data_IF_317201007627
#
_entry.id   IF_317201007627
#
_cell.length_a   1.000
_cell.length_b   1.000
_cell.length_c   1.000
_cell.angle_alpha   90.00
_cell.angle_beta   90.00
_cell.angle_gamma   90.00
#
_symmetry.space_group_name_H-M   'P 1'
#
loop_
_entity.id
_entity.type
_entity.pdbx_description
1 polymer ?
#
# COMPACT_ATOMS: atom_id res chain seq x y z
N UNK A 1 -1.85 -13.46 -40.50
CA UNK A 1 -1.25 -12.22 -40.22
C UNK A 1 -1.68 -12.28 -38.39
N UNK A 2 -1.73 -13.88 -38.22
CA UNK A 2 -2.34 -14.09 -36.29
C UNK A 2 -1.56 -14.77 -35.80
N UNK A 3 -0.30 -14.97 -35.76
CA UNK A 3 0.18 -15.12 -34.73
C UNK A 3 1.11 -14.80 -33.82
N UNK A 4 1.21 -13.53 -33.82
CA UNK A 4 2.03 -12.24 -32.88
C UNK A 4 1.11 -12.22 -31.65
N UNK A 5 -0.30 -12.26 -31.84
CA UNK A 5 -1.11 -11.86 -30.73
C UNK A 5 -1.40 -12.51 -29.38
N UNK A 6 -0.98 -14.33 -30.16
CA UNK A 6 -1.43 -15.37 -29.08
C UNK A 6 0.16 -15.28 -28.22
N UNK A 7 1.26 -15.17 -28.86
CA UNK A 7 2.75 -15.27 -28.08
C UNK A 7 2.64 -14.17 -26.17
N UNK A 8 1.68 -12.91 -26.62
CA UNK A 8 1.63 -11.33 -25.73
C UNK A 8 1.16 -12.01 -24.58
N UNK A 9 -0.78 -12.45 -24.76
CA UNK A 9 -1.60 -12.72 -24.22
C UNK A 9 -1.26 -14.18 -23.18
N UNK A 10 0.55 -14.85 -23.73
CA UNK A 10 0.42 -16.21 -23.01
C UNK A 10 1.70 -15.98 -22.08
N UNK A 11 2.35 -14.80 -22.18
CA UNK A 11 2.80 -14.71 -21.40
C UNK A 11 3.17 -13.13 -19.92
N UNK A 12 1.50 -12.26 -20.86
CA UNK A 12 1.19 -11.60 -19.13
C UNK A 12 0.30 -12.64 -18.51
N UNK A 13 -0.32 -14.03 -18.86
CA UNK A 13 -0.88 -14.56 -17.91
C UNK A 13 -0.47 -15.53 -16.95
N UNK A 14 0.94 -15.96 -17.82
CA UNK A 14 1.99 -16.64 -16.89
C UNK A 14 2.59 -15.72 -15.58
N UNK A 15 3.14 -14.22 -15.73
CA UNK A 15 3.25 -13.47 -15.21
C UNK A 15 2.43 -13.29 -14.00
N UNK A 16 1.38 -12.81 -14.40
CA UNK A 16 -0.07 -12.98 -13.36
C UNK A 16 0.14 -13.76 -12.65
N UNK A 17 0.33 -15.04 -13.13
CA UNK A 17 0.20 -15.79 -11.81
C UNK A 17 1.31 -16.48 -10.92
N UNK A 18 2.64 -15.75 -11.49
CA UNK A 18 3.84 -15.82 -10.75
C UNK A 18 3.92 -14.76 -9.70
N UNK A 19 3.34 -13.88 -9.85
CA UNK A 19 3.12 -12.60 -8.86
C UNK A 19 2.17 -12.81 -8.01
N UNK A 20 0.95 -13.31 -8.47
CA UNK A 20 0.41 -13.74 -7.14
C UNK A 20 0.86 -14.73 -6.07
N UNK A 21 1.73 -15.21 -6.23
CA UNK A 21 2.58 -15.72 -5.44
C UNK A 21 3.34 -15.19 -3.86
N UNK A 22 3.49 -13.94 -4.47
CA UNK A 22 5.00 -13.38 -3.15
C UNK A 22 3.87 -12.95 -2.70
N UNK A 23 3.06 -11.89 -2.40
CA UNK A 23 2.03 -11.45 -1.28
C UNK A 23 1.31 -12.50 -0.61
N UNK A 24 0.93 -13.32 -1.43
CA UNK A 24 -0.14 -14.80 -0.99
C UNK A 24 1.55 -15.66 0.25
N UNK A 25 2.72 -15.42 -0.30
CA UNK A 25 3.94 -16.19 0.22
C UNK A 25 4.26 -16.17 1.45
N UNK A 26 4.47 -15.17 2.12
CA UNK A 26 5.13 -14.82 3.16
C UNK A 26 4.57 -15.50 4.41
N UNK A 27 2.78 -15.27 4.21
CA UNK A 27 2.57 -15.75 5.45
C UNK A 27 1.97 -17.17 5.44
N UNK A 28 1.63 -17.93 4.02
CA UNK A 28 2.07 -19.69 4.01
C UNK A 28 3.85 -20.02 3.91
N UNK A 29 4.61 -19.01 3.79
CA UNK A 29 6.12 -19.54 3.90
C UNK A 29 6.24 -19.52 5.34
N UNK A 30 5.92 -18.37 6.14
CA UNK A 30 6.00 -18.49 7.41
C UNK A 30 5.28 -19.81 7.95
N UNK A 31 4.13 -20.53 7.55
CA UNK A 31 3.31 -21.52 8.10
C UNK A 31 3.68 -22.45 8.00
N UNK A 32 3.96 -22.97 6.54
CA UNK A 32 4.94 -23.77 6.39
C UNK A 32 6.06 -24.12 7.14
N UNK A 33 7.11 -23.01 6.83
CA UNK A 33 8.68 -23.19 8.02
C UNK A 33 8.48 -23.67 9.32
N UNK A 34 7.63 -22.77 9.88
CA UNK A 34 7.13 -23.40 11.43
C UNK A 34 6.41 -24.88 11.76
N UNK A 35 5.67 -25.08 10.34
CA UNK A 35 5.39 -26.43 10.52
C UNK A 35 6.17 -27.55 10.06
N UNK A 36 7.52 -27.56 9.43
CA UNK A 36 8.57 -28.64 8.87
C UNK A 36 9.71 -28.73 9.84
N UNK A 37 10.01 -26.99 10.59
CA UNK A 37 10.56 -27.08 11.89
C UNK A 37 9.76 -27.98 13.24
N UNK A 38 8.50 -27.86 13.27
CA UNK A 38 8.10 -29.26 14.38
C UNK A 38 8.08 -30.51 13.96
N UNK A 39 8.26 -30.54 12.78
CA UNK A 39 8.37 -31.91 11.59
C UNK A 39 9.54 -32.12 12.46
N UNK A 40 10.85 -31.66 12.00
CA UNK A 40 12.12 -32.13 12.02
C UNK A 40 12.48 -32.19 13.85
N UNK A 41 11.95 -31.51 14.41
CA UNK A 41 12.19 -31.67 16.29
C UNK A 41 11.52 -32.68 16.48
N UNK A 42 10.49 -33.36 16.32
CA UNK A 42 9.31 -34.62 16.25
C UNK A 42 10.18 -35.96 15.86
N UNK A 43 11.24 -35.55 14.56
CA UNK A 43 11.79 -36.59 14.13
C UNK A 43 13.16 -36.93 15.05
N UNK A 44 13.92 -35.52 15.61
CA UNK A 44 14.74 -36.13 16.24
C UNK A 44 14.79 -36.33 17.86
N UNK A 45 13.83 -35.93 18.22
CA UNK A 45 13.11 -36.54 19.71
C UNK A 45 12.80 -38.56 19.81
N UNK A 46 12.48 -38.78 18.17
CA UNK A 46 11.89 -40.28 18.15
C UNK A 46 13.05 -40.98 17.80
N UNK A 47 14.59 -40.09 17.36
CA UNK A 47 15.67 -40.91 17.13
C UNK A 47 15.22 -41.60 15.74
N UNK A 48 14.67 -40.61 15.03
CA UNK A 48 14.18 -41.09 13.33
C UNK A 48 15.94 -41.57 13.08
N UNK A 49 15.56 -41.98 11.71
CA UNK A 49 16.56 -42.38 10.60
C UNK A 49 17.63 -41.42 10.12
N UNK A 50 18.46 -41.13 9.86
CA UNK A 50 19.87 -40.29 10.29
C UNK A 50 19.12 -40.04 8.82
N UNK A 51 19.13 -40.40 7.26
CA UNK A 51 18.79 -40.14 6.20
C UNK A 51 17.32 -39.62 6.45
N UNK A 52 16.35 -39.58 6.88
CA UNK A 52 14.99 -38.65 7.11
C UNK A 52 15.32 -37.45 7.90
N UNK A 53 16.42 -37.49 8.91
CA UNK A 53 16.34 -36.29 9.78
C UNK A 53 17.20 -35.45 8.30
N UNK A 54 18.05 -35.89 7.85
CA UNK A 54 19.01 -35.17 6.78
C UNK A 54 18.22 -34.47 6.05
N UNK A 55 17.24 -35.39 5.25
CA UNK A 55 16.54 -34.81 3.95
C UNK A 55 15.15 -33.90 4.89
N UNK A 56 14.62 -33.71 5.83
CA UNK A 56 13.96 -32.73 6.37
C UNK A 56 14.74 -31.38 6.69
N UNK A 57 16.05 -31.51 7.21
CA UNK A 57 16.73 -30.57 7.72
C UNK A 57 17.15 -29.57 6.39
N UNK A 58 17.10 -30.37 4.87
CA UNK A 58 17.22 -29.73 3.61
C UNK A 58 15.82 -29.04 3.50
N UNK A 59 15.12 -30.09 3.66
CA UNK A 59 13.67 -28.60 3.22
C UNK A 59 13.28 -27.92 4.00
N UNK A 60 13.78 -27.47 5.62
CA UNK A 60 13.72 -26.61 6.34
C UNK A 60 14.87 -25.54 5.80
N UNK A 61 16.22 -26.34 5.87
CA UNK A 61 16.76 -25.10 5.31
C UNK A 61 16.39 -24.33 3.69
N UNK A 62 15.95 -24.89 2.75
CA UNK A 62 15.51 -24.14 1.63
C UNK A 62 14.36 -22.89 1.79
N UNK A 63 13.11 -23.44 3.01
CA UNK A 63 12.29 -22.88 3.29
C UNK A 63 12.86 -21.43 4.16
N UNK A 64 13.94 -21.67 5.39
CA UNK A 64 14.58 -20.24 5.76
C UNK A 64 15.07 -19.37 4.36
N UNK A 65 15.72 -20.13 3.37
CA UNK A 65 16.33 -18.84 2.41
C UNK A 65 15.57 -18.72 1.88
N UNK A 66 14.31 -18.88 1.34
CA UNK A 66 13.24 -18.64 0.39
C UNK A 66 12.39 -17.50 1.31
N UNK A 67 12.25 -17.66 2.69
CA UNK A 67 11.70 -16.64 3.62
C UNK A 67 12.64 -15.62 3.71
N UNK A 68 13.89 -15.49 3.92
CA UNK A 68 15.09 -14.19 4.34
C UNK A 68 15.08 -13.74 2.65
N UNK A 69 14.76 -14.41 1.48
CA UNK A 69 14.60 -13.71 0.54
C UNK A 69 13.46 -13.02 0.15
N UNK A 70 12.10 -13.24 0.68
CA UNK A 70 11.21 -13.06 0.37
C UNK A 70 10.98 -11.67 1.59
N UNK A 71 11.70 -11.95 2.35
CA UNK A 71 11.45 -10.86 3.65
C UNK A 71 12.70 -9.25 3.28
N UNK A 72 13.24 -9.71 2.60
CA UNK A 72 14.76 -8.71 1.60
C UNK A 72 13.77 -8.13 0.70
N UNK A 73 13.43 -8.77 -0.23
CA UNK A 73 12.22 -8.15 -1.17
C UNK A 73 11.59 -7.01 -0.41
N UNK A 74 10.74 -7.42 0.61
CA UNK A 74 9.71 -6.62 1.17
C UNK A 74 10.26 -5.18 2.01
N UNK A 75 11.20 -5.50 2.45
CA UNK A 75 12.31 -4.19 3.00
C UNK A 75 12.65 -3.50 1.69
N UNK A 76 13.60 -3.86 0.71
CA UNK A 76 13.75 -2.66 -0.05
C UNK A 76 12.46 -2.63 -0.92
N UNK A 77 11.93 -3.29 -0.98
CA UNK A 77 10.17 -2.58 -1.45
C UNK A 77 9.69 -1.20 -0.68
N UNK A 78 9.67 -1.29 0.37
CA UNK A 78 9.39 -0.75 1.65
C UNK A 78 10.20 0.85 1.64
N UNK A 79 10.99 0.28 1.15
CA UNK A 79 12.61 1.53 1.23
C UNK A 79 12.03 2.41 -0.54
N UNK A 80 11.89 1.80 -1.05
CA UNK A 80 11.39 2.62 -2.43
C UNK A 80 10.00 2.56 -2.52
N UNK A 81 8.91 2.66 -1.41
CA UNK A 81 7.46 3.07 -1.83
C UNK A 81 7.69 4.48 -2.12
N UNK A 82 8.24 5.47 -1.31
CA UNK A 82 8.01 6.68 -1.29
C UNK A 82 8.32 7.62 -2.31
N UNK A 83 8.78 6.82 -3.26
CA UNK A 83 9.65 8.08 -4.96
C UNK A 83 8.44 7.09 -5.49
N UNK A 84 7.67 6.06 -5.49
CA UNK A 84 7.22 5.34 -6.31
C UNK A 84 6.48 6.26 -7.41
N UNK A 85 6.92 6.29 -8.04
CA UNK A 85 6.01 6.52 -9.53
C UNK A 85 5.42 6.05 -9.94
N UNK A 86 3.22 6.41 -9.36
CA UNK A 86 1.90 5.92 -9.65
C UNK A 86 1.69 5.97 -11.40
N UNK A 87 1.12 5.58 -12.03
CA UNK A 87 0.28 6.13 -13.15
C UNK A 87 -1.32 6.09 -12.85
N UNK A 88 -2.03 7.04 -13.33
CA UNK A 88 -2.93 7.61 -12.25
C UNK A 88 -4.30 7.74 -13.50
N UNK A 89 -5.54 7.10 -13.80
CA UNK A 89 -6.33 7.62 -14.81
C UNK A 89 -7.43 8.11 -14.03
N UNK A 90 -7.22 9.76 -14.65
CA UNK A 90 -8.19 10.29 -13.78
C UNK A 90 -8.92 11.00 -15.10
N UNK A 91 -10.18 10.66 -14.42
CA UNK A 91 -11.31 11.32 -15.23
C UNK A 91 -11.62 12.84 -14.96
N UNK A 92 -11.95 13.22 -16.30
CA UNK A 92 -12.50 14.77 -16.10
C UNK A 92 -13.79 14.58 -15.33
N UNK A 93 -14.48 15.63 -14.88
CA UNK A 93 -15.60 14.92 -14.34
C UNK A 93 -16.65 16.22 -14.80
N UNK A 94 -16.11 16.76 -16.07
CA UNK A 94 -17.07 17.85 -16.74
C UNK A 94 -17.71 16.66 -17.93
N UNK A 95 -16.37 16.05 -19.06
CA UNK A 95 -16.65 15.56 -20.00
C UNK A 95 -16.50 13.68 -20.06
N UNK A 96 -16.25 13.26 -18.72
CA UNK A 96 -15.92 11.76 -18.73
C UNK A 96 -14.85 11.67 -19.34
N UNK A 97 -13.79 12.15 -20.18
CA UNK A 97 -12.36 11.47 -20.76
C UNK A 97 -11.86 11.54 -19.62
N UNK A 98 -11.02 10.58 -19.83
CA UNK A 98 -9.88 9.77 -19.29
C UNK A 98 -8.28 10.16 -19.96
N UNK A 99 -7.30 10.41 -18.61
CA UNK A 99 -6.22 10.84 -18.94
C UNK A 99 -5.42 9.83 -17.97
N UNK A 100 -4.12 9.77 -18.66
CA UNK A 100 -3.12 8.94 -17.70
C UNK A 100 -2.45 10.13 -17.20
N UNK A 101 -1.92 10.04 -15.43
CA UNK A 101 -1.01 11.55 -15.42
C UNK A 101 -0.14 10.41 -14.25
N UNK A 102 1.28 10.89 -14.44
CA UNK A 102 2.18 9.87 -13.67
C UNK A 102 2.57 11.34 -12.57
N UNK A 103 2.43 10.17 -11.38
CA UNK A 103 2.22 11.29 -10.18
C UNK A 103 3.29 10.38 -8.89
N UNK A 104 3.46 10.80 -8.06
CA UNK A 104 3.86 10.26 -6.87
C UNK A 104 2.78 10.28 -5.94
N UNK A 105 2.57 9.55 -4.62
CA UNK A 105 1.45 9.26 -3.72
C UNK A 105 1.74 10.16 -2.55
N UNK A 106 1.30 11.06 -1.89
CA UNK A 106 1.40 12.14 -0.62
C UNK A 106 -0.13 11.53 0.14
N UNK A 107 -0.04 12.57 1.20
CA UNK A 107 -1.24 12.35 2.48
C UNK A 107 -1.05 13.27 3.27
N UNK A 108 -1.88 14.16 3.02
CA UNK A 108 -2.04 15.05 4.98
C UNK A 108 -1.50 14.15 5.89
N UNK A 109 -0.22 15.08 6.36
CA UNK A 109 0.12 14.86 7.61
C UNK A 109 -0.54 14.20 8.91
N UNK A 110 -1.70 15.26 9.33
CA UNK A 110 -2.17 14.43 10.56
C UNK A 110 -3.89 13.80 9.97
N UNK A 111 -3.58 13.46 8.58
CA UNK A 111 -4.84 12.57 8.14
C UNK A 111 -4.67 11.00 9.35
N UNK A 112 -6.26 10.27 8.32
CA UNK A 112 -6.17 9.09 9.40
C UNK A 112 -5.18 8.14 9.34
N UNK A 113 -4.71 7.73 9.98
CA UNK A 113 -3.75 6.32 9.94
C UNK A 113 -4.57 5.30 9.00
N UNK A 114 -3.54 4.71 8.28
CA UNK A 114 -3.55 3.72 6.82
C UNK A 114 -3.56 2.30 8.12
N UNK A 115 -4.11 1.53 8.11
CA UNK A 115 -4.79 0.45 8.49
C UNK A 115 -4.56 -0.81 7.60
N UNK A 116 -3.05 -1.35 8.03
CA UNK A 116 -2.09 -2.27 6.83
C UNK A 116 -2.83 -3.31 6.87
N UNK A 117 -4.11 -3.84 7.69
CA UNK A 117 -4.49 -4.70 7.25
C UNK A 117 -5.77 -4.84 6.13
N UNK A 118 -5.73 -3.54 5.95
CA UNK A 118 -7.01 -3.13 4.98
C UNK A 118 -5.88 -3.06 3.60
N UNK A 119 -4.95 -2.64 3.52
CA UNK A 119 -3.88 -2.42 2.60
C UNK A 119 -3.67 -3.92 1.83
N UNK A 120 -4.01 -4.75 3.10
CA UNK A 120 -3.19 -6.60 2.20
C UNK A 120 -4.69 -7.18 1.73
N UNK A 121 -5.73 -6.71 2.35
CA UNK A 121 -7.02 -7.01 1.88
C UNK A 121 -6.91 -6.54 0.25
N UNK A 122 -6.67 -4.89 -0.17
CA UNK A 122 -6.85 -4.39 -1.00
C UNK A 122 -5.68 -5.38 -2.18
N UNK A 123 -4.41 -5.49 -1.74
CA UNK A 123 -3.44 -5.99 -2.84
C UNK A 123 -3.99 -7.34 -3.11
N UNK A 124 -4.36 -8.40 -2.30
CA UNK A 124 -5.31 -9.63 -2.49
C UNK A 124 -6.13 -9.48 -3.63
N UNK A 125 -7.01 -8.15 -3.39
CA UNK A 125 -8.13 -7.83 -4.60
C UNK A 125 -7.41 -7.30 -6.04
N UNK A 126 -6.71 -6.63 -5.78
CA UNK A 126 -6.18 -5.84 -7.10
C UNK A 126 -5.29 -7.05 -7.63
N UNK A 127 -4.19 -7.80 -6.91
CA UNK A 127 -3.89 -9.18 -7.14
C UNK A 127 -4.33 -9.74 -8.39
N UNK A 128 -5.72 -10.02 -7.73
CA UNK A 128 -7.04 -11.12 -8.45
C UNK A 128 -7.50 -10.88 -9.58
N UNK A 129 -7.53 -9.62 -9.93
CA UNK A 129 -8.39 -8.94 -10.87
C UNK A 129 -9.58 -8.86 -10.38
N UNK A 130 -10.07 -8.72 -8.61
CA UNK A 130 -11.31 -8.06 -8.61
C UNK A 130 -11.41 -6.84 -8.21
N UNK A 131 -10.70 -5.68 -8.09
CA UNK A 131 -10.71 -4.62 -7.52
C UNK A 131 -11.94 -4.06 -8.64
N UNK A 132 -12.96 -3.54 -7.80
CA UNK A 132 -14.19 -2.86 -8.47
C UNK A 132 -13.86 -1.24 -8.80
N UNK A 133 -13.15 -1.41 -10.32
CA UNK A 133 -12.82 0.33 -10.64
C UNK A 133 -13.80 0.90 -10.28
N UNK A 134 -15.18 1.29 -10.40
CA UNK A 134 -15.62 1.99 -10.38
C UNK A 134 -15.68 3.13 -8.83
N UNK A 135 -14.93 2.46 -8.27
CA UNK A 135 -15.12 3.07 -6.79
C UNK A 135 -13.82 4.52 -7.28
N UNK A 136 -14.36 5.86 -6.58
CA UNK A 136 -13.51 6.70 -7.02
C UNK A 136 -12.54 6.77 -5.96
N UNK A 137 -11.20 6.57 -6.20
CA UNK A 137 -10.44 7.65 -5.82
C UNK A 137 -10.34 9.41 -5.53
N UNK A 138 -10.67 10.32 -5.02
CA UNK A 138 -10.52 11.53 -4.51
C UNK A 138 -8.75 12.09 -4.68
N UNK A 139 -8.27 13.07 -5.46
CA UNK A 139 -7.44 13.41 -5.57
C UNK A 139 -7.27 14.89 -5.28
N UNK A 140 -6.18 15.67 -4.95
CA UNK A 140 -5.82 16.88 -5.13
C UNK A 140 -4.11 17.23 -5.67
N UNK A 141 -4.29 18.17 -6.13
CA UNK A 141 -2.60 18.47 -6.71
C UNK A 141 -1.66 18.94 -5.12
N UNK A 142 -0.74 17.91 -4.59
CA UNK A 142 -0.38 17.86 -3.29
C UNK A 142 0.29 20.03 -3.44
N UNK A 143 0.71 20.28 -4.04
CA UNK A 143 1.39 21.96 -4.64
C UNK A 143 0.12 22.62 -3.97
N UNK A 144 -1.10 22.44 -4.61
CA UNK A 144 -1.96 23.69 -3.69
C UNK A 144 -2.68 22.73 -2.72
N UNK A 145 -2.60 21.92 -2.56
CA UNK A 145 -2.75 21.45 -0.59
C UNK A 145 -1.76 22.28 0.01
N UNK A 146 -0.46 22.19 -0.16
CA UNK A 146 0.65 22.89 0.81
C UNK A 146 0.26 24.46 0.63
N UNK A 147 -0.36 24.62 -0.65
CA UNK A 147 -0.28 26.74 -1.13
C UNK A 147 -1.26 26.90 0.37
N UNK A 148 -2.37 25.86 0.84
CA UNK A 148 -3.33 26.01 1.27
C UNK A 148 -2.63 25.60 3.56
N UNK A 149 -1.68 25.19 3.21
CA UNK A 149 -0.95 25.34 4.84
C UNK A 149 -1.10 24.06 5.25
N UNK A 150 -1.19 22.96 4.31
CA UNK A 150 -1.30 21.76 4.73
C UNK A 150 0.29 21.18 4.64
N UNK A 151 0.58 20.49 5.53
CA UNK A 151 1.83 19.48 5.95
C UNK A 151 1.66 18.25 4.85
N UNK A 152 2.15 17.76 4.50
CA UNK A 152 1.73 16.64 3.79
C UNK A 152 3.19 15.38 3.81
N UNK A 153 2.87 14.02 3.66
CA UNK A 153 4.02 12.68 4.22
C UNK A 153 3.74 12.31 2.79
N UNK A 154 4.89 11.52 2.43
CA UNK A 154 4.79 10.57 1.28
C UNK A 154 4.61 9.11 1.77
N UNK A 155 4.13 8.07 1.24
CA UNK A 155 4.31 6.76 1.80
C UNK A 155 4.93 6.28 2.71
N UNK A 156 6.32 6.34 2.93
CA UNK A 156 7.35 6.22 4.05
C UNK A 156 6.74 7.06 5.37
N UNK A 157 6.24 8.20 5.25
CA UNK A 157 5.82 8.91 6.51
C UNK A 157 7.10 10.33 6.59
N UNK A 158 7.78 10.51 5.07
CA UNK A 158 8.39 11.34 5.53
C UNK A 158 7.92 13.09 5.24
N UNK A 159 8.05 13.92 5.09
CA UNK A 159 7.56 15.14 5.01
C UNK A 159 8.41 15.38 3.62
N UNK A 160 6.75 16.07 3.09
CA UNK A 160 7.55 16.95 1.54
C UNK A 160 7.71 18.53 1.88
N UNK A 161 8.64 18.63 1.08
CA UNK A 161 9.05 20.25 0.87
C UNK A 161 8.02 20.48 0.35
N UNK A 162 7.89 21.97 -0.23
CA UNK A 162 7.28 22.42 -1.10
C UNK A 162 7.44 22.44 -2.61
N UNK A 163 8.60 22.43 -3.30
CA UNK A 163 9.16 21.81 -4.45
C UNK A 163 8.62 20.60 -4.54
N UNK A 164 8.75 19.35 -3.86
CA UNK A 164 8.46 18.12 -4.11
C UNK A 164 7.22 17.94 -4.15
N UNK A 165 6.12 18.67 -3.60
CA UNK A 165 5.12 18.76 -3.56
C UNK A 165 4.45 18.63 -5.01
N UNK A 166 5.21 19.54 -5.86
CA UNK A 166 5.02 19.77 -7.67
C UNK A 166 4.65 18.06 -8.33
N UNK A 167 5.40 16.86 -7.69
CA UNK A 167 5.29 15.87 -8.06
C UNK A 167 4.77 14.95 -7.52
N UNK A 168 3.65 14.88 -6.68
CA UNK A 168 2.59 14.40 -5.71
C UNK A 168 1.61 14.94 -6.47
N UNK A 169 0.16 13.09 -6.22
CA UNK A 169 -1.41 14.22 -5.89
C UNK A 169 -0.68 13.05 -4.25
N UNK A 170 -2.43 14.30 -3.66
CA UNK A 170 -2.02 14.13 -2.06
C UNK A 170 -3.54 13.61 -1.86
N UNK A 171 -3.66 11.95 -1.86
CA UNK A 171 -4.86 11.64 -1.29
C UNK A 171 -5.94 11.64 -0.57
N UNK A 172 -7.12 12.33 -0.83
CA UNK A 172 -8.28 12.73 0.12
C UNK A 172 -9.15 11.48 0.37
N UNK A 173 -9.40 10.74 -1.12
CA UNK A 173 -10.12 9.63 -0.27
C UNK A 173 -9.56 8.26 -1.22
N UNK A 174 -9.89 7.06 -0.54
CA UNK A 174 -8.59 5.85 -0.94
C UNK A 174 -7.64 5.62 -0.70
N UNK A 175 -6.62 6.46 0.62
CA UNK A 175 -5.64 5.76 1.20
C UNK A 175 -5.61 4.68 0.96
N UNK A 176 -5.95 3.29 1.51
CA UNK A 176 -6.19 1.81 1.78
C UNK A 176 -5.29 1.36 0.18
N UNK A 177 -6.43 2.18 -0.79
CA UNK A 177 -6.55 0.96 -2.04
C UNK A 177 -5.23 1.88 -2.79
N UNK A 178 -4.84 3.51 -2.71
CA UNK A 178 -3.74 4.07 -3.62
C UNK A 178 -2.55 2.85 -2.89
N UNK A 179 -2.49 3.02 -1.63
CA UNK A 179 -1.32 2.35 -0.91
C UNK A 179 -0.93 0.76 -1.72
N UNK A 180 -2.46 -0.41 -1.76
CA UNK A 180 -2.18 -0.93 -2.01
C UNK A 180 -1.42 -1.18 -3.34
N UNK A 181 -1.88 0.03 -4.68
CA UNK A 181 -1.76 -0.28 -6.05
C UNK A 181 0.15 0.19 -5.80
N UNK A 182 0.14 1.30 -4.88
CA UNK A 182 1.77 1.36 -4.70
C UNK A 182 2.81 0.27 -4.25
N UNK A 183 2.02 -0.60 -3.09
CA UNK A 183 3.14 -1.66 -3.16
C UNK A 183 3.13 -2.86 -3.88
N UNK A 184 1.87 -3.13 -4.76
CA UNK A 184 2.16 -4.06 -5.67
C UNK A 184 2.79 -3.70 -6.56
N UNK A 185 3.01 -2.32 -7.20
CA UNK A 185 3.90 -2.29 -8.32
C UNK A 185 5.63 -2.26 -7.90
N UNK A 186 5.76 -2.05 -7.04
CA UNK A 186 7.51 -2.23 -5.76
C UNK A 186 7.43 -3.46 -5.83
N UNK A 187 6.41 -4.60 -5.67
CA UNK A 187 6.71 -5.91 -4.87
C UNK A 187 6.57 -6.78 -6.07
N UNK A 188 5.37 -6.76 -6.98
CA UNK A 188 5.26 -7.55 -8.22
C UNK A 188 6.63 -7.43 -9.32
N UNK A 189 6.69 -6.26 -9.64
CA UNK A 189 7.42 -5.66 -10.98
C UNK A 189 6.56 -5.13 -11.82
N UNK A 190 5.02 -5.44 -11.57
CA UNK A 190 4.53 -4.92 -12.65
C UNK A 190 3.70 -3.68 -12.77
N UNK A 191 2.74 -2.81 -13.31
CA UNK A 191 2.51 -1.92 -13.19
C UNK A 191 0.99 -2.11 -13.50
N UNK A 192 0.32 -1.46 -12.00
CA UNK A 192 -0.93 -1.38 -12.04
C UNK A 192 -1.33 0.36 -12.19
N UNK A 193 -2.29 0.55 -13.07
CA UNK A 193 -2.70 1.85 -12.86
C UNK A 193 -3.76 1.57 -12.14
N UNK A 194 -3.99 3.20 -11.43
CA UNK A 194 -4.95 3.49 -10.41
C UNK A 194 -6.15 4.00 -11.09
N UNK A 195 -7.05 3.25 -11.08
CA UNK A 195 -7.79 3.93 -11.93
C UNK A 195 -9.17 4.52 -11.10
N UNK A 196 -9.64 5.31 -12.05
CA UNK A 196 -11.11 5.87 -11.40
C UNK A 196 -10.33 6.99 -10.58
N UNK A 197 -9.51 8.53 -10.84
CA UNK A 197 -9.57 9.23 -10.29
C UNK A 197 -10.07 10.40 -10.46
N UNK A 198 -10.38 11.33 -9.34
CA UNK A 198 -10.92 12.34 -9.74
C UNK A 198 -10.04 13.53 -9.05
N UNK A 199 -8.99 14.74 -9.34
CA UNK A 199 -8.80 15.30 -9.49
C UNK A 199 -9.89 16.94 -8.88
N UNK A 200 -9.44 16.95 -7.63
CA UNK A 200 -10.53 18.17 -7.15
C UNK A 200 -10.28 19.16 -6.46
N UNK A 201 -10.56 20.47 -6.19
CA UNK A 201 -9.76 21.70 -5.50
C UNK A 201 -10.79 21.61 -4.69
N UNK A 202 -10.53 21.56 -3.20
CA UNK A 202 -11.12 21.78 -2.37
C UNK A 202 -10.63 22.41 -1.38
N UNK A 203 -11.17 23.82 -0.60
CA UNK A 203 -11.27 24.87 -0.57
C UNK A 203 -10.13 24.59 1.69
N UNK A 204 -11.06 23.57 1.89
CA UNK A 204 -11.32 23.66 3.15
C UNK A 204 -10.83 22.00 3.55
N UNK A 205 -9.17 21.46 3.03
CA UNK A 205 -9.12 20.22 3.19
C UNK A 205 -9.46 19.37 4.13
N UNK A 206 -9.30 19.92 5.42
CA UNK A 206 -9.22 19.39 6.60
C UNK A 206 -11.02 19.32 6.78
N UNK A 207 -11.98 20.06 6.63
CA UNK A 207 -13.34 19.95 6.71
C UNK A 207 -13.63 18.62 5.64
N UNK A 208 -13.10 19.12 4.46
CA UNK A 208 -13.82 17.86 3.48
C UNK A 208 -13.19 16.08 4.23
N UNK A 209 -12.26 16.52 4.55
CA UNK A 209 -11.98 14.82 4.88
C UNK A 209 -12.65 14.17 6.26
N UNK A 210 -13.09 15.60 7.23
CA UNK A 210 -14.29 14.88 8.23
C UNK A 210 -15.50 14.30 7.58
N UNK A 211 -16.03 15.37 6.54
CA UNK A 211 -17.11 14.73 5.81
C UNK A 211 -16.93 13.64 5.20
N UNK A 212 -16.18 13.41 4.39
CA UNK A 212 -16.14 11.98 3.59
C UNK A 212 -15.64 10.64 4.68
N UNK A 213 -14.87 10.83 6.25
CA UNK A 213 -14.68 9.95 6.79
C UNK A 213 -15.86 9.98 7.92
N UNK A 214 -16.76 10.83 7.91
CA UNK A 214 -17.62 10.61 8.93
C UNK A 214 -19.02 9.95 8.38
N UNK A 215 -19.32 9.77 6.66
CA UNK A 215 -20.00 8.75 6.53
C UNK A 215 -19.67 7.26 6.10
N UNK A 216 -18.34 7.15 6.13
CA UNK A 216 -18.08 5.69 6.19
C UNK A 216 -17.46 4.86 7.18
N UNK A 217 -17.12 4.94 8.68
CA UNK A 217 -16.83 4.35 9.36
C UNK A 217 -17.04 5.68 10.93
N UNK A 218 -16.94 4.59 11.99
CA UNK A 218 -17.41 5.34 13.35
C UNK A 218 -16.12 6.15 13.43
N UNK A 219 -15.82 6.76 13.76
CA UNK A 219 -13.97 7.46 14.36
C UNK A 219 -14.01 7.13 15.53
N UNK A 220 -12.84 6.51 15.81
CA UNK A 220 -12.00 5.98 17.10
C UNK A 220 -11.50 7.69 17.70
N UNK A 221 -10.96 7.58 18.50
CA UNK A 221 -10.45 8.51 19.86
C UNK A 221 -9.46 9.71 18.83
N UNK A 222 -8.59 8.66 18.76
CA UNK A 222 -7.29 9.06 18.27
C UNK A 222 -7.65 10.31 16.46
N UNK A 223 -8.98 9.21 15.57
CA UNK A 223 -9.23 9.89 14.88
C UNK A 223 -10.09 11.52 14.87
N UNK A 224 -10.81 11.63 16.28
CA UNK A 224 -11.24 12.94 16.44
C UNK A 224 -10.27 13.75 16.92
N UNK A 225 -8.98 13.30 17.61
CA UNK A 225 -7.83 14.59 17.94
C UNK A 225 -7.09 14.90 16.58
N UNK A 226 -6.64 14.19 15.73
CA UNK A 226 -6.06 14.25 14.88
C UNK A 226 -6.90 15.46 13.54
N UNK A 227 -8.39 15.09 13.62
CA UNK A 227 -9.41 15.83 12.66
C UNK A 227 -9.98 17.30 13.64
N UNK A 228 -9.43 17.04 14.66
CA UNK A 228 -9.46 18.64 15.35
C UNK A 228 -8.15 19.24 15.10
N UNK A 229 -7.15 18.87 14.86
CA UNK A 229 -6.10 19.96 14.62
C UNK A 229 -6.11 20.35 13.60
N UNK A 230 -6.27 19.15 12.63
CA UNK A 230 -6.98 19.60 10.96
C UNK A 230 -7.74 20.54 10.68
N UNK A 231 -8.13 20.83 11.76
CA UNK A 231 -9.52 21.93 11.16
C UNK A 231 -9.86 22.74 12.11
N UNK A 232 -9.04 23.25 13.36
CA UNK A 232 -9.25 24.33 14.59
C UNK A 232 -8.05 24.73 14.25
N UNK A 233 -6.84 24.61 13.54
CA UNK A 233 -5.14 25.05 13.82
C UNK A 233 -5.12 25.31 15.19
N UNK A 234 -5.35 24.79 16.25
CA UNK A 234 -5.07 24.77 17.71
C UNK A 234 -4.17 23.92 17.92
N UNK A 235 -2.99 24.54 18.35
CA UNK A 235 -1.59 24.62 19.12
C UNK A 235 -2.00 23.26 19.77
N UNK A 236 -2.92 22.83 21.13
CA UNK A 236 -2.94 21.76 21.72
C UNK A 236 -3.21 20.76 20.76
N UNK A 237 -4.58 20.56 19.94
CA UNK A 237 -4.55 19.30 19.44
C UNK A 237 -4.01 18.94 18.36
N UNK A 238 -2.45 19.93 17.68
CA UNK A 238 -1.81 19.72 16.79
C UNK A 238 -0.96 18.55 17.68
N UNK A 239 -0.20 19.39 18.91
CA UNK A 239 0.65 18.44 19.99
C UNK A 239 -0.02 17.40 20.53
N UNK A 240 -1.09 16.99 20.80
CA UNK A 240 -1.36 15.93 21.00
C UNK A 240 -1.75 14.65 19.54
N UNK A 241 -2.12 15.37 18.46
CA UNK A 241 -2.33 14.52 17.51
C UNK A 241 -0.55 13.78 16.90
N UNK A 242 0.52 14.71 17.29
CA UNK A 242 1.87 14.51 17.16
C UNK A 242 2.34 13.29 18.35
N UNK A 243 1.72 13.72 19.79
CA UNK A 243 2.33 12.48 20.46
C UNK A 243 1.64 10.97 20.12
N UNK A 244 0.44 11.02 19.73
CA UNK A 244 -0.36 10.11 19.15
C UNK A 244 0.45 9.27 18.03
N UNK A 245 1.03 10.38 16.84
CA UNK A 245 1.83 9.04 15.83
C UNK A 245 2.65 8.76 16.26
N UNK A 246 3.75 9.51 17.58
CA UNK A 246 4.92 8.93 17.66
C UNK A 246 4.66 7.69 18.92
N UNK A 247 3.41 7.48 19.49
CA UNK A 247 3.20 6.76 19.98
C UNK A 247 3.08 5.01 19.37
N UNK A 248 2.57 4.96 18.35
CA UNK A 248 2.26 3.93 17.16
C UNK A 248 3.70 3.70 16.50
N UNK A 249 4.54 4.63 16.72
CA UNK A 249 5.91 3.97 15.89
C UNK A 249 6.92 3.28 16.61
N UNK A 250 6.00 2.87 18.06
CA UNK A 250 7.47 1.84 19.75
C UNK A 250 6.61 0.80 19.25
#
# INVERSE_FOLDING_TARGET
>A
MNSINNATMTVNNQETVFNNSIVTNMEELTKKLKKEEKVLQHLAKRKADASVITVQEQIVSRLKTQHEEAVAKEVQAKEHIGDSLMTFSVVDDETGARSEIQKKIAFVKHNRSVDNKKVDGFISIIANGKYEKAYPIIVIEAEKAFAKGYEMKNLKGEELTQEETKEYFCILDGQHRSKAFATLNITSGSTYTIPNVHVKEVENIGAYLVDINGIGTSWNQKDRVTVAALTTNDELFTNVAELLDEGDRK
#
